data_IF_039898041590
#
_entry.id   IF_039898041590
#
_cell.length_a   1.000
_cell.length_b   1.000
_cell.length_c   1.000
_cell.angle_alpha   90.00
_cell.angle_beta   90.00
_cell.angle_gamma   90.00
#
_symmetry.space_group_name_H-M   'P 1'
#
loop_
_entity.id
_entity.type
_entity.pdbx_description
1 polymer ?
#
# COMPACT_ATOMS: atom_id res chain seq x y z
N UNK A 1 -0.17 14.89 68.59
CA UNK A 1 -0.11 13.68 67.14
C UNK A 1 0.32 14.28 66.00
N UNK A 2 0.58 14.28 65.45
CA UNK A 2 1.17 14.87 64.05
C UNK A 2 0.58 13.31 62.76
N UNK A 3 -0.66 13.72 62.25
CA UNK A 3 -0.86 12.68 61.02
C UNK A 3 -0.55 12.91 60.34
N UNK A 4 0.79 11.55 59.45
CA UNK A 4 1.24 11.56 58.32
C UNK A 4 0.63 10.53 57.37
N UNK A 5 -0.71 10.62 57.85
CA UNK A 5 -1.26 9.45 56.71
C UNK A 5 -1.56 9.29 55.11
N UNK A 6 -1.56 10.65 55.08
CA UNK A 6 -2.08 11.17 53.74
C UNK A 6 -1.80 11.26 52.39
N UNK A 7 0.15 11.15 52.31
CA UNK A 7 0.85 11.20 51.41
C UNK A 7 0.89 10.40 50.38
N UNK A 8 0.62 8.79 50.96
CA UNK A 8 1.21 7.27 50.41
C UNK A 8 0.67 7.35 49.76
N UNK A 9 -0.89 7.55 50.23
CA UNK A 9 -2.16 6.70 49.46
C UNK A 9 -2.43 7.87 47.82
N UNK A 10 -1.74 8.82 47.83
CA UNK A 10 -2.41 9.96 47.07
C UNK A 10 -1.56 9.45 45.67
N UNK A 11 -0.01 8.80 46.10
CA UNK A 11 0.80 8.81 45.31
C UNK A 11 0.61 7.37 44.60
N UNK A 12 -0.05 6.35 45.00
CA UNK A 12 -0.26 5.09 44.74
C UNK A 12 -1.36 5.22 43.58
N UNK A 13 -2.27 6.16 43.53
CA UNK A 13 -3.64 6.80 42.73
C UNK A 13 -3.30 7.21 41.80
N UNK A 14 -2.35 8.31 41.69
CA UNK A 14 -1.35 8.66 40.48
C UNK A 14 -0.79 7.56 39.53
N UNK A 15 0.33 6.42 40.03
CA UNK A 15 0.65 5.46 39.71
C UNK A 15 0.04 4.50 39.11
N UNK A 16 -1.27 4.51 39.42
CA UNK A 16 -2.19 3.51 39.13
C UNK A 16 -3.20 3.73 38.06
N UNK A 17 -3.41 5.59 37.41
CA UNK A 17 -4.29 6.07 36.89
C UNK A 17 -3.03 5.77 35.44
N UNK A 18 -1.90 6.40 35.72
CA UNK A 18 -0.74 6.16 34.73
C UNK A 18 -1.03 5.12 34.22
N UNK A 19 -0.76 3.71 34.62
CA UNK A 19 -0.80 2.45 34.37
C UNK A 19 -1.90 1.94 33.32
N UNK A 20 -3.44 2.65 33.82
CA UNK A 20 -4.63 2.48 33.18
C UNK A 20 -4.36 3.07 31.52
N UNK A 21 -4.52 4.56 31.55
CA UNK A 21 -4.32 5.46 30.92
C UNK A 21 -3.18 4.88 30.12
N UNK A 22 -1.77 4.65 30.46
CA UNK A 22 -0.70 4.40 29.26
C UNK A 22 -0.91 3.06 28.95
N UNK A 23 -1.59 2.03 29.78
CA UNK A 23 -2.22 0.62 29.24
C UNK A 23 -3.33 0.41 28.25
N UNK A 24 -4.23 1.77 28.28
CA UNK A 24 -5.31 1.78 27.30
C UNK A 24 -4.91 2.62 25.88
N UNK A 25 -3.64 3.10 26.01
CA UNK A 25 -2.72 4.32 24.97
C UNK A 25 -2.23 2.57 24.02
N UNK A 26 -1.51 2.24 24.94
CA UNK A 26 -0.58 1.41 24.13
C UNK A 26 -1.42 -0.29 23.89
N UNK A 27 -2.53 -0.15 24.40
CA UNK A 27 -3.47 -1.86 23.96
C UNK A 27 -4.20 -0.99 22.53
N UNK A 28 -4.28 0.04 21.93
CA UNK A 28 -4.62 0.47 20.57
C UNK A 28 -3.98 0.51 19.40
N UNK A 29 -2.66 0.66 19.89
CA UNK A 29 -1.64 0.29 18.93
C UNK A 29 -1.53 -1.05 18.98
N UNK A 30 -2.77 -1.66 18.46
CA UNK A 30 -2.65 -3.01 17.84
C UNK A 30 -2.92 -2.77 16.13
N UNK A 31 -1.63 -3.04 15.40
CA UNK A 31 -1.07 -2.98 14.75
C UNK A 31 -1.89 -3.49 13.58
N UNK A 32 -2.78 -2.93 12.88
CA UNK A 32 -3.65 -3.32 11.85
C UNK A 32 -2.96 -3.16 10.90
N UNK A 33 -2.42 -4.94 10.44
CA UNK A 33 -1.84 -4.94 9.28
C UNK A 33 -2.78 -4.39 7.89
N UNK A 34 -2.33 -3.65 7.54
CA UNK A 34 -2.67 -2.67 6.07
C UNK A 34 -2.66 -3.71 5.27
N UNK A 35 -4.19 -4.09 4.19
CA UNK A 35 -4.38 -4.51 3.50
C UNK A 35 -4.94 -3.80 2.35
N UNK A 36 -4.93 -4.51 1.11
CA UNK A 36 -5.70 -4.19 -0.04
C UNK A 36 -7.48 -4.96 -0.36
N UNK A 37 -8.09 -4.91 -0.49
CA UNK A 37 -9.68 -5.26 -0.95
C UNK A 37 -9.50 -5.15 -2.40
N UNK A 38 -9.98 -6.31 -3.17
CA UNK A 38 -9.76 -6.76 -4.12
C UNK A 38 -11.20 -7.47 -4.91
N UNK A 39 -11.99 -6.52 -5.53
CA UNK A 39 -13.42 -7.33 -5.81
C UNK A 39 -12.83 -8.27 -6.76
N UNK A 40 -13.49 -9.43 -6.81
CA UNK A 40 -13.35 -10.81 -7.64
C UNK A 40 -13.43 -10.12 -9.04
N UNK A 41 -14.31 -9.25 -9.44
CA UNK A 41 -13.94 -8.70 -11.03
C UNK A 41 -12.76 -8.04 -11.38
N UNK A 42 -11.97 -7.35 -10.27
CA UNK A 42 -11.42 -7.12 -10.80
C UNK A 42 -9.78 -8.16 -10.55
N UNK A 43 -9.84 -9.09 -9.51
CA UNK A 43 -8.80 -9.90 -9.33
C UNK A 43 -8.88 -10.71 -11.36
N UNK A 44 -10.28 -11.59 -11.48
CA UNK A 44 -10.26 -11.34 -12.42
C UNK A 44 -10.00 -11.14 -14.16
N UNK A 45 -9.80 -9.79 -13.80
CA UNK A 45 -9.54 -8.50 -14.84
C UNK A 45 -7.78 -8.88 -15.37
N UNK A 46 -7.62 -8.53 -13.69
CA UNK A 46 -5.61 -8.53 -14.02
C UNK A 46 -5.16 -9.87 -13.71
N UNK A 47 -5.68 -10.67 -13.50
CA UNK A 47 -5.75 -12.34 -14.30
C UNK A 47 -5.45 -12.55 -16.22
N UNK A 48 -6.85 -12.08 -15.98
CA UNK A 48 -6.73 -12.10 -17.56
C UNK A 48 -5.60 -11.32 -18.67
N UNK A 49 -5.29 -10.19 -18.05
CA UNK A 49 -4.28 -9.17 -19.06
C UNK A 49 -2.81 -9.98 -17.95
N UNK A 50 -2.62 -10.40 -17.02
CA UNK A 50 -1.12 -11.14 -17.41
C UNK A 50 -1.58 -12.38 -18.37
N UNK A 51 -2.41 -13.05 -18.02
CA UNK A 51 -2.36 -14.21 -19.21
C UNK A 51 -2.25 -13.94 -20.81
N UNK A 52 -3.29 -13.18 -21.01
CA UNK A 52 -3.28 -12.54 -22.24
C UNK A 52 -1.90 -11.59 -22.56
N UNK A 53 -0.86 -11.81 -22.00
CA UNK A 53 -0.04 -10.74 -22.69
C UNK A 53 1.46 -11.18 -22.12
N UNK A 54 2.41 -11.62 -22.94
CA UNK A 54 3.83 -11.86 -22.65
C UNK A 54 4.69 -11.10 -22.52
N UNK A 55 4.02 -9.65 -22.75
CA UNK A 55 4.92 -8.55 -22.64
C UNK A 55 4.56 -7.55 -21.12
N UNK A 56 5.31 -6.70 -20.69
CA UNK A 56 5.20 -6.14 -19.67
C UNK A 56 3.43 -5.02 -19.90
N UNK A 57 2.60 -4.87 -19.22
CA UNK A 57 1.34 -4.75 -18.75
C UNK A 57 1.59 -3.44 -17.62
N UNK A 58 0.77 -2.30 -17.96
CA UNK A 58 0.47 -1.65 -16.79
C UNK A 58 -1.05 -1.43 -16.73
N UNK A 59 -1.73 -1.29 -15.44
CA UNK A 59 -2.69 -0.47 -15.05
C UNK A 59 -3.08 0.55 -14.30
N UNK A 60 -3.43 1.15 -13.98
CA UNK A 60 -4.08 2.39 -13.16
C UNK A 60 -5.07 1.92 -12.30
N UNK A 61 -4.60 1.49 -10.89
CA UNK A 61 -5.38 1.76 -9.54
C UNK A 61 -6.61 2.63 -9.59
N UNK A 62 -7.88 1.66 -9.82
CA UNK A 62 -8.67 3.23 -9.06
C UNK A 62 -9.59 2.73 -8.15
N UNK A 63 -9.28 3.94 -7.13
CA UNK A 63 -9.83 3.08 -5.58
C UNK A 63 -10.43 4.17 -4.83
N UNK A 64 -10.44 3.71 -3.44
CA UNK A 64 -10.46 4.77 -2.22
C UNK A 64 -9.36 4.03 -0.96
N UNK A 65 -9.12 5.39 -0.10
CA UNK A 65 -8.57 4.48 1.51
C UNK A 65 -9.76 4.36 2.24
N UNK A 66 -9.65 2.95 2.81
CA UNK A 66 -10.39 2.53 3.99
C UNK A 66 -9.29 2.75 5.39
N UNK A 67 -10.41 2.04 6.38
CA UNK A 67 -9.63 1.78 7.58
C UNK A 67 -8.69 1.00 7.61
N UNK A 68 -9.24 0.22 7.22
CA UNK A 68 -8.26 -1.42 7.43
C UNK A 68 -6.92 -1.16 5.90
N UNK A 69 -6.73 -0.44 4.79
CA UNK A 69 -6.12 -0.35 3.78
C UNK A 69 -6.67 0.45 2.53
N UNK A 70 -6.28 -0.06 1.64
CA UNK A 70 -7.18 0.33 0.17
C UNK A 70 -8.35 -0.59 -0.03
N UNK A 71 -9.15 0.21 -0.87
CA UNK A 71 -10.17 -0.38 -1.76
C UNK A 71 -9.94 -0.44 -3.48
N UNK A 72 -10.04 -1.19 -4.33
CA UNK A 72 -9.57 -0.94 -5.56
C UNK A 72 -11.18 -1.74 -6.14
N UNK A 73 -11.59 -0.09 -6.81
CA UNK A 73 -13.13 -0.62 -7.50
C UNK A 73 -13.25 -0.49 -9.25
N UNK A 74 -11.96 0.08 -9.45
CA UNK A 74 -11.59 -0.36 -11.20
C UNK A 74 -10.23 -0.09 -11.20
N UNK A 75 -9.84 -0.38 -12.66
CA UNK A 75 -8.50 -0.10 -13.30
C UNK A 75 -8.73 0.57 -14.62
N UNK A 76 -8.34 1.17 -15.23
CA UNK A 76 -7.67 1.65 -16.78
C UNK A 76 -6.49 1.29 -17.33
N UNK A 77 -5.94 1.56 -18.27
CA UNK A 77 -4.98 0.90 -19.27
C UNK A 77 -4.66 2.20 -19.53
N UNK A 78 -3.49 2.82 -18.88
CA UNK A 78 -2.72 4.37 -18.99
C UNK A 78 -2.19 4.27 -20.58
N UNK A 79 -2.31 5.60 -21.40
CA UNK A 79 -1.78 5.55 -22.97
C UNK A 79 -0.71 5.21 -22.97
N UNK A 80 0.29 4.05 -23.76
CA UNK A 80 1.62 3.70 -23.86
C UNK A 80 1.85 4.71 -24.80
N UNK A 81 2.94 5.37 -24.76
CA UNK A 81 3.90 6.40 -24.73
C UNK A 81 4.90 5.87 -25.47
N UNK A 82 5.71 4.71 -25.47
CA UNK A 82 6.46 4.12 -25.83
C UNK A 82 6.86 2.86 -25.61
N UNK A 83 7.09 1.64 -25.96
CA UNK A 83 7.56 0.49 -25.42
C UNK A 83 8.55 -0.59 -25.87
N UNK A 84 9.48 -1.03 -25.32
CA UNK A 84 10.60 -1.74 -25.59
C UNK A 84 10.51 -3.12 -25.41
N UNK A 85 11.41 -4.04 -25.74
CA UNK A 85 11.34 -5.43 -24.92
C UNK A 85 11.62 -5.33 -23.42
N UNK A 86 12.17 -4.11 -23.02
CA UNK A 86 12.65 -4.27 -21.63
C UNK A 86 12.36 -3.21 -20.45
N UNK A 87 11.53 -2.40 -21.92
CA UNK A 87 10.68 -0.85 -20.58
C UNK A 87 9.48 -0.51 -21.23
N UNK A 88 8.50 -0.11 -20.37
CA UNK A 88 7.52 0.48 -21.13
C UNK A 88 7.41 1.85 -20.21
N UNK A 89 7.31 2.49 -21.82
CA UNK A 89 6.52 4.11 -20.73
C UNK A 89 5.31 4.46 -21.23
N UNK A 90 4.61 4.94 -20.62
CA UNK A 90 3.25 5.08 -19.86
C UNK A 90 2.83 6.39 -19.82
N UNK A 91 1.19 7.08 -19.79
CA UNK A 91 1.05 8.01 -18.99
C UNK A 91 1.02 7.61 -17.72
N UNK A 92 1.99 8.24 -16.88
CA UNK A 92 1.56 8.00 -15.37
C UNK A 92 0.44 8.01 -14.66
N UNK A 93 0.09 7.43 -14.21
CA UNK A 93 -1.08 7.17 -13.78
C UNK A 93 -1.75 8.41 -12.76
N UNK A 94 -0.81 9.06 -12.44
CA UNK A 94 -1.62 10.08 -11.57
C UNK A 94 -1.87 11.57 -12.71
N UNK A 95 -1.30 11.42 -13.47
CA UNK A 95 -1.34 12.64 -14.62
C UNK A 95 -2.83 12.62 -15.47
N UNK A 96 -3.65 11.00 -15.15
CA UNK A 96 -4.80 10.83 -16.18
C UNK A 96 -6.20 12.08 -15.41
N UNK A 97 -6.27 13.35 -15.23
CA UNK A 97 -7.26 13.95 -15.03
C UNK A 97 -8.48 13.54 -14.78
N UNK A 98 -9.07 12.73 -15.49
CA UNK A 98 -10.42 11.97 -15.60
C UNK A 98 -10.74 11.04 -14.59
N UNK A 99 -9.77 10.69 -14.34
CA UNK A 99 -9.99 9.66 -12.76
C UNK A 99 -9.26 10.27 -11.62
N UNK A 100 -10.32 10.94 -10.68
CA UNK A 100 -9.86 11.66 -9.19
C UNK A 100 -9.61 10.66 -8.19
N UNK A 101 -9.13 9.41 -8.42
CA UNK A 101 -9.25 8.51 -7.33
C UNK A 101 -8.21 7.68 -7.75
N UNK A 102 -7.14 7.82 -8.41
CA UNK A 102 -6.17 7.04 -9.08
C UNK A 102 -5.31 6.67 -7.61
N UNK A 103 -5.41 5.11 -6.79
CA UNK A 103 -4.55 4.81 -5.86
C UNK A 103 -3.26 4.16 -6.05
N UNK A 104 -2.80 3.68 -7.52
CA UNK A 104 -1.72 3.19 -7.75
C UNK A 104 -2.04 3.03 -9.11
N UNK A 105 -0.60 2.26 -9.07
CA UNK A 105 -0.50 0.99 -10.35
C UNK A 105 -0.15 -0.25 -10.22
N UNK A 106 -0.52 -1.24 -10.72
CA UNK A 106 -0.66 -2.36 -11.24
C UNK A 106 0.43 -3.16 -12.34
N UNK A 107 1.34 -3.81 -12.40
CA UNK A 107 1.90 -4.27 -13.67
C UNK A 107 1.91 -5.69 -13.50
N UNK A 108 2.80 -6.34 -14.24
CA UNK A 108 2.90 -8.23 -14.26
C UNK A 108 4.75 -8.38 -14.63
N UNK A 109 5.19 -9.07 -14.08
CA UNK A 109 6.34 -9.44 -14.54
C UNK A 109 6.69 -10.87 -15.06
N UNK A 110 7.50 -10.71 -16.20
CA UNK A 110 7.33 -12.01 -16.80
C UNK A 110 7.93 -13.51 -16.18
N UNK A 111 8.72 -12.81 -15.65
CA UNK A 111 9.69 -13.91 -14.65
C UNK A 111 8.82 -14.42 -13.23
N UNK A 112 7.64 -14.69 -12.97
CA UNK A 112 7.27 -14.57 -11.63
C UNK A 112 8.24 -13.84 -10.30
N UNK A 113 8.64 -13.02 -10.37
CA UNK A 113 9.07 -11.99 -9.53
C UNK A 113 8.15 -11.72 -9.04
N UNK A 114 7.66 -11.55 -7.52
CA UNK A 114 6.83 -10.70 -7.12
C UNK A 114 7.41 -9.51 -6.33
N UNK A 115 8.39 -8.87 -6.92
CA UNK A 115 9.35 -7.84 -5.91
C UNK A 115 9.61 -6.49 -7.35
N UNK A 116 9.40 -5.64 -6.44
CA UNK A 116 9.69 -4.27 -7.47
C UNK A 116 11.28 -4.22 -7.89
N UNK A 117 11.46 -4.09 -9.19
CA UNK A 117 12.74 -3.50 -9.76
C UNK A 117 12.77 -2.08 -9.21
N UNK A 118 14.44 -1.95 -9.39
CA UNK A 118 14.83 -0.55 -9.02
C UNK A 118 14.09 0.55 -9.85
N UNK A 119 14.16 0.28 -11.12
CA UNK A 119 12.65 1.18 -12.29
C UNK A 119 11.44 1.03 -12.16
N UNK A 120 10.96 0.17 -11.18
CA UNK A 120 9.87 0.28 -10.46
C UNK A 120 9.71 1.10 -9.29
N UNK A 121 10.86 0.60 -8.51
CA UNK A 121 11.04 1.66 -7.78
C UNK A 121 11.18 3.35 -7.64
N UNK A 122 12.03 3.43 -8.47
CA UNK A 122 11.56 4.95 -9.17
C UNK A 122 10.42 5.33 -9.71
N UNK A 123 9.77 4.60 -10.42
CA UNK A 123 8.62 4.97 -11.46
C UNK A 123 7.37 5.04 -10.24
N UNK A 124 7.07 4.16 -9.18
CA UNK A 124 6.35 4.06 -8.03
C UNK A 124 6.82 5.96 -6.97
N UNK A 125 8.18 5.89 -6.72
CA UNK A 125 8.27 7.27 -6.29
C UNK A 125 7.86 8.22 -6.93
N UNK A 126 8.43 8.03 -8.09
CA UNK A 126 7.95 9.39 -8.86
C UNK A 126 6.82 9.77 -8.93
N UNK A 127 5.48 9.36 -8.91
CA UNK A 127 4.10 8.58 -8.95
C UNK A 127 4.17 9.62 -7.63
N UNK A 128 3.94 8.69 -6.76
CA UNK A 128 3.46 9.11 -5.14
C UNK A 128 4.04 10.33 -4.64
N UNK A 129 4.96 10.83 -5.25
CA UNK A 129 6.07 12.16 -4.76
C UNK A 129 4.45 13.54 -5.41
N UNK A 130 4.47 13.47 -6.99
CA UNK A 130 4.09 14.28 -7.96
C UNK A 130 2.25 14.21 -7.51
N UNK A 131 1.98 12.85 -7.73
CA UNK A 131 0.45 12.81 -7.03
C UNK A 131 -0.02 12.37 -6.35
N UNK A 132 0.60 11.69 -5.16
CA UNK A 132 -0.02 10.94 -4.54
C UNK A 132 -0.08 9.63 -3.58
N UNK A 133 0.16 8.85 -5.23
CA UNK A 133 0.00 7.73 -5.24
C UNK A 133 0.64 6.75 -4.25
N UNK A 134 -0.40 5.56 -3.52
CA UNK A 134 0.12 5.83 -2.34
C UNK A 134 0.43 4.00 -2.66
N UNK A 135 0.17 3.28 -3.74
CA UNK A 135 -0.24 1.87 -4.02
C UNK A 135 0.57 1.75 -5.64
N UNK A 136 1.65 0.06 -5.27
CA UNK A 136 2.00 -0.61 -6.35
C UNK A 136 1.92 -1.98 -6.07
N UNK A 137 1.13 -2.74 -6.94
CA UNK A 137 1.50 -4.29 -7.36
C UNK A 137 1.41 -4.73 -8.83
N UNK A 138 2.56 -6.23 -7.95
CA UNK A 138 3.22 -6.79 -9.00
C UNK A 138 2.77 -8.20 -9.33
N UNK A 139 1.90 -8.38 -10.49
CA UNK A 139 1.59 -9.65 -10.88
C UNK A 139 2.46 -10.71 -11.39
N UNK A 140 2.60 -11.84 -10.44
CA UNK A 140 4.16 -12.24 -10.76
C UNK A 140 3.76 -13.57 -11.29
N UNK A 141 2.55 -14.16 -10.95
CA UNK A 141 1.82 -15.36 -11.95
C UNK A 141 0.69 -15.03 -11.54
N UNK A 142 -0.38 -16.32 -12.06
CA UNK A 142 -2.05 -16.00 -12.03
C UNK A 142 -2.62 -15.90 -10.83
N UNK A 143 -2.07 -16.22 -9.45
CA UNK A 143 -2.80 -16.10 -8.58
C UNK A 143 -1.84 -15.73 -7.51
N UNK A 144 -0.50 -14.72 -7.79
CA UNK A 144 0.46 -14.14 -6.77
C UNK A 144 0.47 -12.61 -7.00
N UNK A 145 0.53 -11.73 -5.85
CA UNK A 145 0.37 -10.73 -6.32
C UNK A 145 1.80 -10.28 -5.05
N UNK A 146 2.32 -9.29 -5.47
CA UNK A 146 2.82 -8.72 -4.52
C UNK A 146 2.66 -6.71 -4.43
N UNK A 147 2.63 -6.60 -3.30
CA UNK A 147 1.65 -5.53 -3.11
C UNK A 147 2.89 -4.46 -1.97
N UNK A 148 2.72 -2.96 -2.63
CA UNK A 148 3.85 -2.04 -1.59
C UNK A 148 3.05 -0.99 -1.15
N UNK A 149 2.86 -0.26 -0.19
CA UNK A 149 2.50 1.30 -0.27
C UNK A 149 3.92 1.76 0.68
N UNK A 150 3.01 2.91 0.22
CA UNK A 150 4.26 4.04 1.39
C UNK A 150 4.23 3.74 2.34
N UNK A 151 3.24 3.42 3.09
CA UNK A 151 3.18 3.46 4.80
C UNK A 151 3.91 2.76 5.27
N UNK A 152 4.86 1.98 4.37
CA UNK A 152 6.33 1.38 4.90
C UNK A 152 7.63 1.75 4.45
N UNK A 153 7.24 3.02 3.83
CA UNK A 153 8.87 3.56 3.52
C UNK A 153 9.10 4.59 4.92
N UNK A 154 10.59 4.28 5.17
CA UNK A 154 10.88 5.47 5.99
C UNK A 154 11.35 6.94 5.53
N UNK A 155 11.50 7.41 5.82
CA UNK A 155 11.47 9.31 5.10
C UNK A 155 12.84 9.79 4.53
N UNK A 156 13.88 8.79 4.42
CA UNK A 156 15.36 9.33 4.33
C UNK A 156 15.66 8.17 3.09
N UNK A 157 15.21 8.83 2.10
CA UNK A 157 16.32 8.84 0.81
C UNK A 157 16.19 7.21 0.42
N UNK A 158 15.18 6.84 -1.06
CA UNK A 158 14.99 6.34 -1.75
C UNK A 158 15.58 5.13 -1.54
N UNK A 159 15.41 4.61 -0.18
CA UNK A 159 15.58 2.89 0.48
C UNK A 159 13.78 2.80 0.35
N UNK A 160 13.27 1.64 -0.47
CA UNK A 160 11.93 1.28 -0.12
C UNK A 160 12.35 -0.07 0.50
N UNK A 161 11.68 -0.29 1.90
CA UNK A 161 11.77 -2.04 2.19
C UNK A 161 10.73 -2.16 1.75
N UNK A 162 11.01 -3.20 1.34
CA UNK A 162 10.44 -3.89 0.29
C UNK A 162 9.55 -4.79 0.83
N UNK A 163 8.08 -4.71 1.93
CA UNK A 163 7.63 -5.38 2.55
C UNK A 163 6.06 -5.45 2.16
N UNK A 164 5.81 -7.19 1.93
CA UNK A 164 4.69 -7.54 1.19
C UNK A 164 3.68 -7.05 1.89
N UNK A 165 2.67 -6.14 1.20
CA UNK A 165 1.19 -6.38 1.59
C UNK A 165 0.29 -7.67 1.58
N UNK A 166 -0.62 -8.07 2.44
CA UNK A 166 -1.52 -8.74 1.97
C UNK A 166 -3.00 -8.79 1.65
N UNK A 167 -3.51 -9.31 0.31
CA UNK A 167 -4.18 -8.87 -0.23
C UNK A 167 -5.51 -9.62 0.56
N UNK A 168 -6.87 -9.30 -0.04
CA UNK A 168 -8.26 -10.16 0.06
C UNK A 168 -9.08 -9.75 -0.82
N UNK A 169 -9.80 -10.95 -1.41
CA UNK A 169 -10.39 -10.40 -2.46
C UNK A 169 -11.73 -10.77 -1.64
N UNK A 170 -12.79 -9.84 -1.98
CA UNK A 170 -14.06 -9.34 -1.34
C UNK A 170 -15.55 -8.92 -2.12
#
# INVERSE_FOLDING_TARGET
MKNYGGSKATIVLMIISILLVGGYISGRAVFSEKKVFISPYIFNQLNAEYEANTDEVVLCLVGERVLEGWKIVNTYKPNILNSSFNSMEYETCGSVQSYKNVIGSWHNHRNGLCELSDSDMFAFGGDYYKYGIELAMVQCDGNRIGIYSKDIINAEGYTFEQDSMKYEVV
#
